data_IF_831013499900
#
_entry.id   IF_831013499900
#
_cell.length_a   1.000
_cell.length_b   1.000
_cell.length_c   1.000
_cell.angle_alpha   90.00
_cell.angle_beta   90.00
_cell.angle_gamma   90.00
#
_symmetry.space_group_name_H-M   'P 1'
#
loop_
_entity.id
_entity.type
_entity.pdbx_description
1 polymer ?
#
# COMPACT_ATOMS: atom_id res chain seq x y z
N UNK A 1 15.22 -20.67 -0.03
CA UNK A 1 14.86 -19.67 0.79
C UNK A 1 13.13 -19.80 0.44
N UNK A 2 12.28 -20.00 1.76
CA UNK A 2 10.98 -20.10 1.52
C UNK A 2 10.51 -18.48 1.02
N UNK A 3 9.86 -18.46 -0.12
CA UNK A 3 9.13 -17.12 -0.16
C UNK A 3 8.05 -16.71 1.00
N UNK A 4 8.36 -15.50 1.40
CA UNK A 4 7.21 -14.99 2.14
C UNK A 4 5.73 -14.98 1.63
N UNK A 5 4.61 -15.77 2.23
CA UNK A 5 3.46 -15.78 1.95
C UNK A 5 2.66 -14.33 0.89
N UNK A 6 3.30 -13.30 1.56
CA UNK A 6 2.28 -12.40 1.55
C UNK A 6 3.60 -11.65 -0.23
N UNK A 7 5.02 -12.15 -0.15
CA UNK A 7 5.31 -11.77 -1.40
C UNK A 7 4.69 -12.81 -2.71
N UNK A 8 4.24 -14.57 -2.12
CA UNK A 8 3.70 -15.36 -3.42
C UNK A 8 2.50 -14.27 -3.69
N UNK A 9 1.70 -13.75 -2.79
CA UNK A 9 0.62 -13.36 -2.90
C UNK A 9 0.35 -12.00 -4.59
N UNK A 10 1.22 -11.33 -4.27
CA UNK A 10 1.60 -10.23 -4.58
C UNK A 10 2.50 -10.54 -6.03
N UNK A 11 3.11 -11.37 -6.17
CA UNK A 11 3.59 -12.46 -7.62
C UNK A 11 2.66 -12.95 -7.89
N UNK A 12 1.87 -13.33 -7.96
CA UNK A 12 0.98 -14.62 -8.22
C UNK A 12 -0.52 -14.25 -9.25
N UNK A 13 -0.34 -12.75 -9.54
CA UNK A 13 -0.72 -11.40 -10.00
C UNK A 13 -0.11 -10.20 -10.29
N UNK A 14 1.06 -10.69 -10.98
CA UNK A 14 1.65 -9.54 -11.78
C UNK A 14 0.67 -8.59 -12.83
N UNK A 15 1.05 -7.44 -12.76
CA UNK A 15 -0.06 -7.02 -13.52
C UNK A 15 -0.35 -7.08 -14.99
N UNK A 16 -1.10 -7.25 -15.54
CA UNK A 16 -1.48 -7.28 -17.24
C UNK A 16 -2.59 -6.61 -17.20
N UNK A 17 -2.93 -6.29 -18.55
CA UNK A 17 -3.79 -4.89 -19.03
C UNK A 17 -5.53 -5.66 -18.35
N UNK A 18 -5.61 -6.88 -18.00
CA UNK A 18 -6.90 -7.42 -18.22
C UNK A 18 -6.88 -8.09 -16.40
N UNK A 19 -5.93 -7.47 -15.77
CA UNK A 19 -6.37 -8.36 -14.09
C UNK A 19 -6.37 -7.33 -12.78
N UNK A 20 -7.03 -6.42 -13.36
CA UNK A 20 -7.13 -5.25 -12.49
C UNK A 20 -8.13 -5.43 -11.43
N UNK A 21 -8.93 -6.45 -11.16
CA UNK A 21 -9.83 -6.82 -10.26
C UNK A 21 -9.19 -7.61 -8.98
N UNK A 22 -8.29 -8.72 -9.61
CA UNK A 22 -7.54 -10.01 -9.08
C UNK A 22 -6.88 -9.45 -8.54
N UNK A 23 -5.72 -7.99 -9.30
CA UNK A 23 -4.66 -7.72 -8.43
C UNK A 23 -5.19 -6.46 -7.50
N UNK A 24 -6.30 -5.94 -7.41
CA UNK A 24 -6.90 -4.92 -6.69
C UNK A 24 -7.02 -5.71 -5.06
N UNK A 25 -7.19 -6.75 -5.45
CA UNK A 25 -7.77 -8.23 -4.62
C UNK A 25 -6.71 -8.79 -3.59
N UNK A 26 -5.47 -8.63 -4.34
CA UNK A 26 -3.74 -9.29 -3.93
C UNK A 26 -3.25 -7.94 -2.86
N UNK A 27 -3.73 -7.14 -3.47
CA UNK A 27 -3.11 -5.83 -3.05
C UNK A 27 -3.89 -5.75 -1.36
N UNK A 28 -5.05 -5.49 -1.58
CA UNK A 28 -5.98 -5.64 -0.36
C UNK A 28 -5.68 -6.62 0.77
N UNK A 29 -5.41 -7.45 0.31
CA UNK A 29 -4.49 -8.76 1.31
C UNK A 29 -3.48 -8.56 2.10
N UNK A 30 -2.60 -8.12 1.62
CA UNK A 30 -1.06 -7.86 1.44
C UNK A 30 -1.49 -6.37 2.95
N UNK A 31 -1.96 -5.58 2.03
CA UNK A 31 -2.26 -4.31 2.88
C UNK A 31 -3.26 -4.34 4.61
N UNK A 32 -3.90 -5.45 4.19
CA UNK A 32 -4.59 -5.92 5.31
C UNK A 32 -4.31 -6.49 6.25
N UNK A 33 -3.12 -7.42 5.93
CA UNK A 33 -2.16 -7.87 6.63
C UNK A 33 -1.10 -7.09 7.66
N UNK A 34 -0.98 -6.25 6.80
CA UNK A 34 0.28 -5.21 7.03
C UNK A 34 -0.38 -3.74 7.96
N UNK A 35 -1.93 -3.85 7.85
CA UNK A 35 -2.91 -2.84 8.60
C UNK A 35 -2.82 -1.56 7.98
N UNK A 36 -2.87 -1.36 7.19
CA UNK A 36 -2.58 -0.11 5.72
C UNK A 36 -3.35 -0.12 5.06
N UNK A 37 -4.33 -0.89 4.82
CA UNK A 37 -5.67 -1.10 3.95
C UNK A 37 -6.37 0.30 3.85
N UNK A 38 -6.15 1.22 4.81
CA UNK A 38 -6.99 2.40 4.71
C UNK A 38 -6.53 3.55 3.65
N UNK A 39 -4.84 3.10 3.24
CA UNK A 39 -4.44 4.14 2.33
C UNK A 39 -4.97 3.86 1.33
N UNK A 40 -5.73 3.20 0.68
CA UNK A 40 -6.53 2.60 -0.59
C UNK A 40 -7.55 3.21 -0.42
N UNK A 41 -8.26 3.62 0.92
CA UNK A 41 -9.65 3.76 1.03
C UNK A 41 -9.60 5.56 1.21
N UNK A 42 -8.50 6.23 1.57
CA UNK A 42 -8.80 7.90 2.37
C UNK A 42 -7.50 8.47 1.11
N UNK A 43 -7.96 9.39 1.38
CA UNK A 43 -7.19 10.51 0.54
C UNK A 43 -5.81 11.28 1.27
N UNK A 44 -4.52 11.18 1.16
CA UNK A 44 -3.55 11.27 2.23
C UNK A 44 -4.02 12.96 2.47
N UNK A 45 -3.69 13.32 3.85
CA UNK A 45 -4.00 15.04 4.13
C UNK A 45 -3.17 15.67 3.50
N UNK A 46 -3.40 17.11 3.24
CA UNK A 46 -2.60 17.66 2.76
C UNK A 46 -1.42 18.91 3.58
N UNK A 47 -1.87 18.48 4.66
CA UNK A 47 -0.96 19.75 6.03
C UNK A 47 -1.67 19.31 6.85
N UNK A 48 -1.11 19.31 8.31
CA UNK A 48 -1.48 19.38 9.63
C UNK A 48 -1.78 20.62 10.12
N UNK A 49 -2.88 20.96 10.76
CA UNK A 49 -2.98 22.17 10.87
C UNK A 49 -2.05 22.61 12.25
N UNK A 50 -1.98 24.02 12.42
CA UNK A 50 -0.65 24.57 13.42
C UNK A 50 -1.08 23.74 14.84
N UNK A 51 -2.20 24.16 14.99
CA UNK A 51 -2.90 23.60 16.35
C UNK A 51 -2.92 22.14 17.00
N UNK A 52 -2.36 21.15 15.60
CA UNK A 52 -2.32 19.97 16.02
C UNK A 52 -1.42 19.10 17.03
N UNK A 53 -1.89 17.98 17.62
CA UNK A 53 -1.58 17.35 18.96
C UNK A 53 -0.20 16.37 18.41
N UNK A 54 0.56 15.95 19.36
CA UNK A 54 1.47 15.69 19.00
C UNK A 54 1.03 13.94 18.52
N UNK A 55 -0.51 13.18 18.82
CA UNK A 55 -0.79 12.34 18.13
C UNK A 55 -1.05 11.93 17.09
N UNK A 56 -1.60 13.30 16.99
CA UNK A 56 -2.17 13.90 15.40
C UNK A 56 -1.22 14.04 14.11
N UNK A 57 0.27 14.29 14.80
CA UNK A 57 1.61 14.61 14.46
C UNK A 57 1.86 13.17 14.08
N UNK A 58 2.02 12.22 15.09
CA UNK A 58 2.47 10.82 14.77
C UNK A 58 1.73 9.67 13.93
N UNK A 59 0.46 10.01 14.18
CA UNK A 59 -0.90 9.86 13.28
C UNK A 59 -0.34 10.10 11.38
N UNK A 60 -0.01 11.50 11.50
CA UNK A 60 0.27 11.84 9.73
C UNK A 60 1.67 11.67 9.55
N UNK A 61 2.70 11.50 10.26
CA UNK A 61 3.96 11.12 9.89
C UNK A 61 3.56 9.30 9.71
N UNK A 62 2.95 8.10 10.57
CA UNK A 62 2.71 7.33 10.39
C UNK A 62 2.20 6.99 8.99
N UNK A 63 1.14 7.76 8.65
CA UNK A 63 -0.05 7.53 7.22
C UNK A 63 1.25 8.11 6.34
N UNK A 64 1.95 8.93 6.13
CA UNK A 64 3.30 9.02 5.26
C UNK A 64 3.98 7.86 4.95
N UNK A 65 4.38 7.38 6.05
CA UNK A 65 4.85 6.46 5.87
C UNK A 65 4.44 5.39 5.44
N UNK A 66 3.20 4.91 5.96
CA UNK A 66 2.65 3.93 5.16
C UNK A 66 2.45 3.78 3.69
N UNK A 67 1.81 4.96 3.41
CA UNK A 67 1.73 5.59 1.97
C UNK A 67 2.91 5.47 1.10
N UNK A 68 4.27 5.53 1.55
CA UNK A 68 5.32 5.57 0.43
C UNK A 68 5.69 3.73 0.83
N UNK A 69 4.88 2.82 1.97
CA UNK A 69 5.25 1.22 1.31
C UNK A 69 4.11 1.15 0.50
N UNK A 70 3.08 1.25 0.38
CA UNK A 70 2.04 0.86 -0.71
C UNK A 70 2.67 1.70 -1.71
N UNK A 71 2.74 3.17 -1.71
CA UNK A 71 3.23 3.19 -3.49
C UNK A 71 4.63 2.07 -3.98
N UNK A 72 5.37 2.05 -3.22
CA UNK A 72 6.49 1.02 -3.32
C UNK A 72 6.29 -0.66 -3.66
N UNK A 73 5.21 -1.15 -2.62
CA UNK A 73 4.33 -2.22 -3.27
C UNK A 73 3.97 -2.41 -4.42
N UNK A 74 2.86 -1.17 -4.45
CA UNK A 74 2.18 -0.89 -6.21
C UNK A 74 2.96 -1.14 -7.23
N UNK A 75 4.08 -0.11 -6.96
CA UNK A 75 5.27 0.31 -7.76
C UNK A 75 5.95 -1.14 -8.44
N UNK A 76 6.17 -1.16 -7.22
CA UNK A 76 7.20 -3.05 -7.99
C UNK A 76 6.64 -4.28 -8.22
N UNK A 77 5.14 -4.29 -8.15
CA UNK A 77 4.22 -5.45 -8.67
C UNK A 77 3.89 -4.84 -10.11
N UNK A 78 3.81 -3.61 -10.66
CA UNK A 78 4.15 -3.25 -11.65
C UNK A 78 4.89 -3.58 -13.10
N UNK A 79 5.31 -4.68 -12.88
CA UNK A 79 6.24 -5.02 -13.90
C UNK A 79 6.34 -3.98 -15.64
N UNK A 80 7.47 -3.39 -15.48
CA UNK A 80 7.74 -2.54 -16.62
C UNK A 80 7.69 -3.73 -18.15
N UNK A 81 6.76 -3.97 -18.58
CA UNK A 81 6.94 -4.79 -19.93
C UNK A 81 8.26 -4.28 -20.53
N UNK A 82 9.54 -4.90 -20.60
CA UNK A 82 10.48 -5.09 -21.16
C UNK A 82 10.46 -6.04 -22.20
#
# INVERSE_FOLDING_TARGET
MSKNPLTAILEANIFNRTNYNDRLRNLRIVLNFENQTYVLDRSLPRALPKESTDEECLTFEKWHEDNRKVHSIVLGSMTNDI
#
